data_IF_511955500723
#
_entry.id   IF_511955500723
#
_cell.length_a   1.000
_cell.length_b   1.000
_cell.length_c   1.000
_cell.angle_alpha   90.00
_cell.angle_beta   90.00
_cell.angle_gamma   90.00
#
_symmetry.space_group_name_H-M   'P 1'
#
loop_
_entity.id
_entity.type
_entity.pdbx_description
1 polymer ?
#
# COMPACT_ATOMS: atom_id res chain seq x y z
N UNK A 1 7.76 -4.44 12.64
CA UNK A 1 7.71 -6.01 11.39
C UNK A 1 9.00 -6.74 10.55
N UNK A 2 9.23 -7.58 11.05
CA UNK A 2 10.57 -8.43 9.96
C UNK A 2 9.79 -8.79 9.09
N UNK A 3 10.60 -9.47 8.11
CA UNK A 3 10.13 -10.15 6.69
C UNK A 3 8.38 -11.05 7.40
N UNK A 4 8.66 -11.40 8.42
CA UNK A 4 7.72 -12.74 8.56
C UNK A 4 6.85 -12.61 9.80
N UNK A 5 7.58 -11.45 10.73
CA UNK A 5 6.85 -11.50 12.28
C UNK A 5 6.68 -10.16 12.37
N UNK A 6 5.21 -9.84 13.20
CA UNK A 6 4.94 -8.62 13.93
C UNK A 6 5.35 -8.72 15.35
N UNK A 7 6.08 -7.37 15.75
CA UNK A 7 6.71 -7.34 17.09
C UNK A 7 6.16 -6.00 17.37
N UNK A 8 5.04 -6.18 18.28
CA UNK A 8 4.98 -5.15 19.76
C UNK A 8 6.42 -4.31 20.67
N UNK A 9 6.93 -3.05 20.63
CA UNK A 9 7.41 -2.91 21.30
C UNK A 9 6.89 -0.89 21.99
N UNK A 10 6.63 -0.88 23.30
CA UNK A 10 6.00 0.70 23.58
C UNK A 10 7.64 1.07 24.37
N UNK A 11 8.38 1.08 24.34
CA UNK A 11 9.65 1.20 25.08
C UNK A 11 10.64 1.62 23.81
N UNK A 12 10.56 2.38 22.72
CA UNK A 12 11.28 2.31 21.49
C UNK A 12 12.80 1.34 21.37
N UNK A 13 11.70 0.07 21.48
CA UNK A 13 12.66 -0.80 20.87
C UNK A 13 13.64 -1.71 21.60
N UNK A 14 13.79 -1.36 23.22
CA UNK A 14 14.43 -1.51 24.37
C UNK A 14 13.70 -2.91 24.56
N UNK A 15 12.64 -3.29 24.41
CA UNK A 15 11.92 -4.91 24.66
C UNK A 15 10.88 -5.20 23.41
N UNK A 16 10.56 -6.11 23.06
CA UNK A 16 9.28 -6.13 22.34
C UNK A 16 9.37 -7.88 22.77
N UNK A 17 7.74 -7.81 22.30
CA UNK A 17 6.97 -9.32 21.97
C UNK A 17 6.67 -9.32 20.62
N UNK A 18 6.62 -10.81 20.32
CA UNK A 18 6.28 -11.47 19.31
C UNK A 18 4.42 -11.19 19.29
N UNK A 19 3.93 -10.55 18.40
CA UNK A 19 2.11 -10.58 18.11
C UNK A 19 1.81 -11.29 16.95
N UNK A 20 0.70 -12.51 17.22
CA UNK A 20 0.47 -12.95 16.33
C UNK A 20 -0.64 -12.16 15.52
N UNK A 21 -0.61 -13.02 13.98
CA UNK A 21 -1.66 -12.09 13.22
C UNK A 21 -2.71 -13.42 12.68
N UNK A 22 -3.88 -13.44 12.81
CA UNK A 22 -4.81 -15.04 12.11
C UNK A 22 -5.23 -14.59 11.15
N UNK A 23 -5.69 -15.94 10.21
CA UNK A 23 -5.73 -16.06 9.55
C UNK A 23 -7.64 -16.15 9.27
N UNK A 24 -8.30 -16.92 8.74
CA UNK A 24 -9.76 -16.29 8.54
C UNK A 24 -10.63 -17.57 9.32
N UNK A 25 -9.61 -18.95 8.94
CA UNK A 25 -9.90 -19.66 9.64
C UNK A 25 -9.32 -19.90 11.06
N UNK A 26 -8.98 -19.24 11.58
CA UNK A 26 -8.52 -18.69 12.95
C UNK A 26 -6.39 -19.24 13.22
N UNK A 27 -6.36 -20.14 11.91
CA UNK A 27 -4.80 -20.42 12.26
C UNK A 27 -3.93 -19.39 11.82
N UNK A 28 -2.69 -19.46 12.63
CA UNK A 28 -2.05 -18.39 12.48
C UNK A 28 -1.03 -18.15 10.75
N UNK A 29 -1.71 -16.83 11.10
CA UNK A 29 -0.78 -15.86 9.64
C UNK A 29 0.49 -16.40 9.57
N UNK A 30 1.82 -17.11 8.89
CA UNK A 30 2.54 -17.38 8.66
C UNK A 30 2.74 -17.01 6.92
N UNK A 31 3.91 -15.99 7.14
CA UNK A 31 4.10 -15.52 6.24
C UNK A 31 4.97 -16.78 5.37
N UNK A 32 5.09 -17.17 4.10
CA UNK A 32 5.70 -18.22 3.97
C UNK A 32 6.95 -18.08 3.61
N UNK A 33 7.50 -19.09 4.64
CA UNK A 33 9.01 -18.90 4.36
C UNK A 33 9.25 -19.78 2.80
N UNK A 34 9.67 -18.99 1.98
CA UNK A 34 9.78 -19.68 0.55
C UNK A 34 10.58 -20.76 0.23
N UNK A 35 9.56 -21.77 -0.53
CA UNK A 35 10.83 -22.86 -1.41
C UNK A 35 11.84 -22.72 -1.26
N UNK A 36 12.44 -21.23 -1.70
CA UNK A 36 13.59 -20.66 -2.52
C UNK A 36 13.81 -19.20 -1.21
N UNK A 37 14.32 -19.89 0.00
CA UNK A 37 15.18 -19.22 0.81
C UNK A 37 16.34 -17.65 0.38
N UNK A 38 16.36 -17.70 -1.22
CA UNK A 38 17.25 -16.57 -1.30
C UNK A 38 16.07 -15.45 -1.93
N UNK A 39 15.01 -15.50 -1.62
CA UNK A 39 13.44 -14.71 -1.96
C UNK A 39 13.01 -14.60 -0.73
N UNK A 40 13.09 -13.64 -0.04
CA UNK A 40 12.65 -12.82 0.72
C UNK A 40 11.32 -12.46 0.05
N UNK A 41 10.26 -13.29 0.45
CA UNK A 41 9.12 -13.10 -0.18
C UNK A 41 8.43 -12.55 0.26
N UNK A 42 7.63 -12.05 1.82
CA UNK A 42 6.64 -11.38 2.24
C UNK A 42 6.48 -10.52 3.10
N UNK A 43 5.66 -9.42 2.84
CA UNK A 43 5.62 -8.70 4.08
C UNK A 43 4.02 -8.67 4.70
N UNK A 44 4.26 -8.03 5.58
CA UNK A 44 2.86 -8.07 6.73
C UNK A 44 2.24 -6.83 6.76
N UNK A 45 3.03 -6.03 5.77
CA UNK A 45 2.39 -4.46 5.80
C UNK A 45 2.60 -4.20 3.98
N UNK A 46 1.97 -3.06 4.02
CA UNK A 46 1.82 -2.42 2.47
C UNK A 46 2.83 -1.80 1.99
N UNK A 47 4.11 -1.47 1.12
CA UNK A 47 4.87 -0.29 1.09
C UNK A 47 4.96 0.77 1.67
N UNK A 48 4.19 0.98 2.14
CA UNK A 48 4.31 2.84 3.10
C UNK A 48 4.09 2.35 4.39
N UNK A 49 3.99 0.86 4.53
CA UNK A 49 3.85 0.12 5.94
C UNK A 49 2.47 0.07 7.06
N UNK A 50 3.06 -0.03 8.68
CA UNK A 50 1.65 -0.06 9.30
C UNK A 50 1.46 1.84 9.45
N UNK A 51 0.36 2.31 9.71
CA UNK A 51 -0.01 3.49 10.18
C UNK A 51 -0.96 3.41 10.95
N UNK A 52 -1.26 4.50 12.11
CA UNK A 52 -1.80 4.95 13.35
C UNK A 52 -2.78 6.06 12.60
N UNK A 53 -3.63 5.60 12.83
CA UNK A 53 -4.84 6.60 12.54
C UNK A 53 -6.02 7.04 13.59
N UNK A 54 -6.15 8.20 13.94
CA UNK A 54 -7.55 8.93 14.87
C UNK A 54 -8.72 8.49 13.94
N UNK A 55 -9.59 7.42 14.35
CA UNK A 55 -10.45 7.26 14.50
C UNK A 55 -12.05 7.57 15.55
N UNK A 56 -12.18 8.57 15.79
CA UNK A 56 -13.27 9.43 16.65
C UNK A 56 -12.73 9.83 17.54
N UNK A 57 -11.38 9.99 18.17
CA UNK A 57 -10.48 10.52 18.67
C UNK A 57 -10.34 9.19 19.74
N UNK A 58 -10.08 8.08 18.59
CA UNK A 58 -9.27 6.27 19.28
C UNK A 58 -8.59 6.61 18.30
N UNK A 59 -7.08 6.19 18.67
CA UNK A 59 -5.71 5.30 17.78
C UNK A 59 -6.29 4.04 17.33
N UNK A 60 -6.04 3.93 16.33
CA UNK A 60 -6.72 2.66 15.66
C UNK A 60 -5.51 2.23 14.31
N UNK A 61 -4.51 0.97 14.66
CA UNK A 61 -3.29 0.62 13.52
C UNK A 61 -4.79 -0.48 12.24
N UNK A 62 -4.93 0.07 10.97
CA UNK A 62 -5.26 -0.56 10.03
C UNK A 62 -3.94 -0.37 8.37
N UNK A 63 -4.15 -2.00 8.16
CA UNK A 63 -2.76 -2.22 6.97
C UNK A 63 -3.45 -3.52 6.28
N UNK A 64 -2.64 -3.31 5.08
CA UNK A 64 -2.98 -4.44 4.42
C UNK A 64 -1.91 -5.29 4.41
N UNK A 65 -1.77 -6.61 4.27
CA UNK A 65 -0.34 -7.33 3.33
C UNK A 65 0.16 -7.65 2.20
N UNK A 66 1.64 -7.51 2.25
CA UNK A 66 1.45 -6.98 0.85
C UNK A 66 2.86 -8.41 0.44
N UNK A 67 1.77 -9.46 -0.39
CA UNK A 67 2.77 -10.85 -0.85
C UNK A 67 3.55 -10.64 -2.14
N UNK A 68 4.60 -10.44 -2.41
CA UNK A 68 5.73 -10.40 -3.52
C UNK A 68 6.06 -11.98 -3.91
N UNK A 69 5.92 -12.77 -3.58
CA UNK A 69 6.27 -14.08 -4.26
C UNK A 69 5.33 -14.56 -5.26
N UNK A 70 5.63 -15.32 -6.10
CA UNK A 70 4.68 -15.98 -7.24
C UNK A 70 5.08 -17.33 -6.47
N UNK A 71 3.69 -18.03 -6.37
CA UNK A 71 3.88 -19.39 -6.01
C UNK A 71 3.34 -20.34 -5.08
N UNK A 72 3.17 -19.07 -3.90
CA UNK A 72 2.74 -19.30 -2.48
C UNK A 72 1.25 -19.34 -1.53
N UNK A 73 0.48 -20.59 -1.24
CA UNK A 73 -1.05 -20.01 -1.13
C UNK A 73 -0.94 -19.07 0.10
N UNK A 74 -1.15 -17.86 -0.22
CA UNK A 74 -0.91 -16.30 0.69
C UNK A 74 -1.89 -15.76 0.97
N UNK A 75 -2.72 -15.89 1.73
CA UNK A 75 -4.18 -15.19 2.34
C UNK A 75 -4.08 -14.05 1.88
N UNK A 76 -4.99 -12.87 1.13
CA UNK A 76 -4.26 -11.45 1.41
C UNK A 76 -5.51 -10.97 1.51
N UNK A 77 -5.26 -10.16 3.39
CA UNK A 77 -6.06 -9.57 4.36
C UNK A 77 -5.64 -8.18 4.59
N UNK A 78 -6.89 -7.87 4.86
CA UNK A 78 -7.20 -6.06 5.59
C UNK A 78 -6.76 -6.36 7.40
N UNK A 79 -6.27 -6.32 7.84
CA UNK A 79 -5.72 -6.15 9.57
C UNK A 79 -5.94 -4.97 10.06
N UNK A 80 -6.43 -5.38 11.42
CA UNK A 80 -6.69 -4.03 12.36
C UNK A 80 -6.23 -3.86 13.85
N UNK A 81 -5.87 -2.98 14.70
CA UNK A 81 -6.02 -2.81 15.99
C UNK A 81 -6.60 -1.64 16.49
N UNK A 82 -7.27 -1.90 17.59
CA UNK A 82 -8.01 -1.15 18.05
C UNK A 82 -7.07 -0.80 20.23
N UNK A 83 -6.28 -1.44 20.18
CA UNK A 83 -5.77 -1.76 21.32
C UNK A 83 -4.01 -1.35 21.16
N UNK A 84 -3.13 -0.49 20.22
CA UNK A 84 -2.43 0.01 19.79
C UNK A 84 -1.37 -1.45 19.46
N UNK A 85 -1.90 -2.29 18.57
CA UNK A 85 -1.05 -3.75 18.23
C UNK A 85 -1.19 -4.77 19.22
N UNK A 86 -2.01 -4.27 20.73
CA UNK A 86 -1.99 -5.37 21.52
C UNK A 86 -2.55 -6.89 21.03
N UNK A 87 -3.10 -6.99 20.26
CA UNK A 87 -3.90 -7.51 19.35
C UNK A 87 -4.92 -7.00 17.82
N UNK A 88 -4.27 -8.02 16.86
CA UNK A 88 -4.66 -8.21 15.43
C UNK A 88 -5.44 -8.63 15.12
N UNK A 89 -6.50 -8.40 14.80
CA UNK A 89 -7.67 -8.99 14.07
C UNK A 89 -7.60 -8.21 12.63
N UNK A 90 -9.08 -9.46 11.56
CA UNK A 90 -8.97 -9.36 10.31
C UNK A 90 -10.75 -8.16 9.94
N UNK A 91 -10.16 -7.40 9.31
CA UNK A 91 -10.80 -6.07 9.02
C UNK A 91 -11.61 -6.95 7.70
N UNK A 92 -10.67 -7.23 6.65
CA UNK A 92 -11.07 -7.86 5.38
C UNK A 92 -10.20 -9.28 4.80
N UNK A 93 -11.01 -10.18 4.41
CA UNK A 93 -10.12 -11.10 3.54
C UNK A 93 -10.63 -11.46 2.31
N UNK A 94 -9.88 -11.09 1.52
CA UNK A 94 -9.98 -11.55 0.13
C UNK A 94 -10.21 -13.21 -0.09
N UNK A 95 -10.95 -13.12 -1.45
CA UNK A 95 -10.99 -14.36 -1.76
C UNK A 95 -9.65 -15.38 -2.23
N UNK A 96 -9.68 -16.47 -2.75
CA UNK A 96 -8.45 -17.44 -2.80
C UNK A 96 -7.81 -17.11 -4.36
N UNK A 97 -6.83 -16.52 -4.38
CA UNK A 97 -6.40 -16.52 -5.86
C UNK A 97 -6.01 -17.30 -6.26
N UNK A 98 -6.31 -18.07 -7.61
CA UNK A 98 -6.24 -19.63 -8.09
C UNK A 98 -4.34 -19.52 -8.61
N UNK A 99 -3.99 -18.54 -8.58
CA UNK A 99 -2.83 -18.35 -8.91
C UNK A 99 -1.57 -19.12 -7.71
N UNK A 100 -1.93 -18.54 -6.94
CA UNK A 100 -1.19 -18.49 -5.61
C UNK A 100 -1.85 -19.84 -5.07
N UNK A 101 -2.71 -20.52 -5.17
CA UNK A 101 -3.02 -21.85 -4.92
C UNK A 101 -2.04 -22.82 -4.73
N UNK A 102 -1.51 -24.23 -3.86
CA UNK A 102 -0.85 -24.87 -3.99
C UNK A 102 -1.97 -25.91 -4.79
N UNK A 103 -1.26 -26.77 -5.47
CA UNK A 103 -1.94 -27.81 -6.68
C UNK A 103 -2.67 -28.81 -5.88
N UNK A 104 -2.10 -28.93 -4.48
CA UNK A 104 -2.67 -30.07 -3.37
C UNK A 104 -3.04 -29.79 -2.09
N UNK A 105 -2.98 -28.42 -1.62
CA UNK A 105 -3.20 -27.56 -1.14
C UNK A 105 -5.26 -28.26 -0.56
N UNK A 106 -4.94 -28.53 0.89
CA UNK A 106 -6.34 -29.42 1.52
C UNK A 106 -7.11 -27.99 1.97
N UNK A 107 -6.43 -27.06 2.14
CA UNK A 107 -7.24 -25.95 2.70
C UNK A 107 -6.95 -24.55 1.40
N UNK A 108 -7.87 -23.58 1.42
CA UNK A 108 -7.91 -22.45 0.62
C UNK A 108 -7.90 -21.18 1.99
N UNK A 109 -6.81 -20.85 2.09
CA UNK A 109 -6.26 -19.81 2.87
C UNK A 109 -7.22 -18.35 2.66
N UNK A 110 -7.62 -18.35 1.18
CA UNK A 110 -8.76 -17.51 1.18
C UNK A 110 -9.89 -17.38 1.37
N UNK A 111 -10.46 -16.03 1.53
CA UNK A 111 -12.40 -16.11 2.19
C UNK A 111 -13.21 -16.71 1.16
N UNK A 112 -13.50 -18.37 1.22
CA UNK A 112 -14.37 -18.74 -0.28
C UNK A 112 -15.50 -17.83 -0.34
N UNK A 113 -15.96 -16.94 0.52
CA UNK A 113 -17.34 -16.68 0.29
C UNK A 113 -17.27 -14.71 -0.41
N UNK A 114 -15.86 -14.93 -0.78
CA UNK A 114 -15.59 -13.64 -1.36
C UNK A 114 -14.74 -13.82 -3.11
N UNK A 115 -15.60 -12.92 -3.93
CA UNK A 115 -14.92 -13.29 -5.17
C UNK A 115 -13.97 -11.82 -5.64
N UNK A 116 -13.76 -11.57 -4.54
CA UNK A 116 -12.65 -10.30 -5.03
C UNK A 116 -11.17 -11.05 -4.40
N UNK A 117 -10.51 -10.92 -5.61
CA UNK A 117 -9.10 -11.55 -5.73
C UNK A 117 -8.34 -10.55 -6.40
N UNK A 118 -7.12 -10.85 -5.27
CA UNK A 118 -6.09 -9.61 -5.84
C UNK A 118 -4.69 -10.62 -4.92
N UNK A 119 -3.65 -10.07 -6.12
CA UNK A 119 -2.19 -10.63 -5.74
C UNK A 119 -1.61 -10.02 -4.32
N UNK A 120 -1.53 -8.26 -3.58
CA UNK A 120 -2.11 -8.39 -2.45
C UNK A 120 -1.99 -6.63 -2.49
N UNK A 121 -2.10 -6.09 -1.40
CA UNK A 121 -2.57 -4.97 -1.15
C UNK A 121 -1.42 -3.98 -1.81
N UNK A 122 -1.47 -2.49 -2.00
CA UNK A 122 -0.87 -1.59 -2.02
C UNK A 122 -0.87 -0.61 -1.29
N UNK A 123 -1.56 0.18 -0.44
CA UNK A 123 -1.79 1.28 0.32
C UNK A 123 -3.38 1.27 0.80
N UNK A 124 -3.18 1.45 2.52
CA UNK A 124 -4.60 1.43 2.58
C UNK A 124 -4.35 3.03 3.41
N UNK A 125 -5.57 3.54 3.38
CA UNK A 125 -5.60 5.28 4.14
C UNK A 125 -6.72 5.44 5.04
N UNK A 126 -7.01 6.75 5.86
CA UNK A 126 -8.07 6.72 6.58
C UNK A 126 -8.87 7.81 5.75
N UNK A 127 -9.99 8.51 5.47
CA UNK A 127 -10.47 9.15 5.06
C UNK A 127 -11.11 10.00 6.57
N UNK A 128 -11.05 10.87 7.31
CA UNK A 128 -11.62 11.21 8.30
C UNK A 128 -12.99 12.06 8.01
N UNK A 129 -13.51 12.63 6.75
CA UNK A 129 -13.88 13.51 6.16
C UNK A 129 -15.66 12.23 6.30
N UNK A 130 -15.46 11.09 5.59
CA UNK A 130 -15.91 10.00 5.41
C UNK A 130 -16.23 8.70 6.52
N UNK A 131 -15.22 8.99 7.72
CA UNK A 131 -14.93 8.04 8.18
C UNK A 131 -14.92 6.75 7.70
N UNK A 132 -14.59 6.64 7.06
CA UNK A 132 -13.90 6.02 6.11
C UNK A 132 -12.53 5.10 6.00
N UNK A 133 -12.29 4.24 5.62
CA UNK A 133 -10.67 3.58 5.24
C UNK A 133 -11.36 2.81 3.40
N UNK A 134 -10.01 3.41 2.85
CA UNK A 134 -9.59 3.05 1.62
C UNK A 134 -8.57 2.07 1.33
N UNK A 135 -8.77 1.49 0.43
CA UNK A 135 -7.69 0.48 0.05
C UNK A 135 -7.60 -0.20 -1.50
N UNK A 136 -6.21 0.20 -1.83
CA UNK A 136 -5.79 -0.10 -3.20
C UNK A 136 -5.13 -1.32 -3.31
N UNK A 137 -5.59 -2.07 -4.22
CA UNK A 137 -4.88 -3.53 -4.64
C UNK A 137 -4.64 -3.44 -6.01
N UNK A 138 -3.21 -4.01 -6.82
CA UNK A 138 -2.45 -4.45 -7.94
C UNK A 138 -1.82 -5.02 -8.31
N UNK A 139 -1.21 -5.35 -9.52
CA UNK A 139 0.04 -6.07 -10.00
C UNK A 139 -0.28 -6.57 -10.92
N UNK A 140 -1.42 -7.08 -11.27
CA UNK A 140 -1.96 -7.89 -12.23
C UNK A 140 -3.18 -7.66 -13.10
N UNK A 141 -2.61 -7.39 -14.42
CA UNK A 141 -3.75 -7.64 -15.79
C UNK A 141 -3.92 -8.52 -16.48
N UNK A 142 -5.02 -9.29 -16.00
CA UNK A 142 -5.23 -10.95 -16.76
C UNK A 142 -6.66 -10.42 -17.28
N UNK A 143 -5.99 -10.81 -18.65
CA UNK A 143 -7.86 -10.11 -19.90
C UNK A 143 -9.31 -10.82 -19.01
N UNK A 144 -9.17 -11.70 -18.05
CA UNK A 144 -10.31 -12.02 -17.54
C UNK A 144 -10.13 -12.45 -15.93
N UNK A 145 -9.60 -11.18 -15.52
CA UNK A 145 -9.47 -10.99 -13.90
C UNK A 145 -8.80 -9.76 -13.88
N UNK A 146 -9.54 -8.58 -13.71
CA UNK A 146 -9.22 -7.43 -12.52
C UNK A 146 -8.61 -7.38 -11.56
N UNK A 147 -7.07 -7.30 -11.25
CA UNK A 147 -6.92 -7.62 -9.66
C UNK A 147 -6.14 -5.91 -8.80
N UNK A 148 -6.60 -4.91 -9.89
CA UNK A 148 -6.67 -3.37 -9.48
C UNK A 148 -8.16 -3.13 -8.61
N UNK A 149 -8.17 -3.07 -7.80
CA UNK A 149 -9.69 -3.02 -6.76
C UNK A 149 -8.97 -1.47 -5.97
N UNK A 150 -10.22 -0.64 -5.85
CA UNK A 150 -10.30 0.20 -4.51
C UNK A 150 -11.69 -0.42 -4.02
N UNK A 151 -11.28 0.14 -2.45
CA UNK A 151 -12.48 -0.97 -1.78
C UNK A 151 -12.58 0.35 -1.02
N UNK A 152 -13.78 0.91 -0.21
CA UNK A 152 -13.99 1.54 0.68
C UNK A 152 -14.31 0.59 2.24
N UNK A 153 -14.04 0.80 3.38
CA UNK A 153 -14.70 -0.03 4.41
C UNK A 153 -14.56 0.95 5.58
N UNK A 154 -16.30 0.83 6.26
CA UNK A 154 -16.35 1.53 7.51
C UNK A 154 -16.57 0.77 8.31
N UNK A 155 -15.86 1.44 9.90
CA UNK A 155 -15.69 0.25 10.94
C UNK A 155 -16.28 0.86 11.87
N UNK A 156 -17.92 -0.22 12.20
CA UNK A 156 -18.54 0.17 13.60
C UNK A 156 -17.71 -0.07 15.16
N UNK A 157 -17.33 0.89 15.66
CA UNK A 157 -16.45 0.71 16.98
C UNK A 157 -17.38 -0.08 17.93
N UNK A 158 -18.66 0.27 18.21
CA UNK A 158 -19.87 -0.24 18.74
C UNK A 158 -19.43 -1.84 18.80
N UNK A 159 -19.80 -2.48 17.65
CA UNK A 159 -20.34 -4.04 17.23
C UNK A 159 -19.28 -4.17 17.09
N UNK A 160 -17.66 -3.70 16.96
CA UNK A 160 -16.32 -4.40 16.05
C UNK A 160 -16.62 -5.09 15.00
N UNK A 161 -17.17 -4.44 14.50
CA UNK A 161 -17.55 -4.61 12.94
C UNK A 161 -17.18 -3.67 11.51
N UNK A 162 -16.56 -4.12 10.82
CA UNK A 162 -16.36 -3.56 9.19
C UNK A 162 -17.47 -3.92 8.28
N UNK A 163 -18.06 -3.38 7.48
CA UNK A 163 -18.64 -3.16 6.16
C UNK A 163 -17.62 -2.79 5.04
N UNK A 164 -17.48 -3.48 4.34
CA UNK A 164 -16.37 -3.25 2.41
C UNK A 164 -17.04 -3.22 1.39
N UNK A 165 -16.65 -2.31 0.92
CA UNK A 165 -17.38 -1.72 -0.57
C UNK A 165 -16.60 -2.09 -1.56
N UNK A 166 -16.13 -2.70 -2.51
CA UNK A 166 -15.70 -2.62 -3.56
C UNK A 166 -16.33 -1.42 -4.58
N UNK A 167 -15.49 -0.21 -4.99
CA UNK A 167 -15.33 0.96 -5.43
C UNK A 167 -15.36 1.15 -6.75
N UNK A 168 -14.59 0.07 -7.59
CA UNK A 168 -13.81 -0.54 -8.65
C UNK A 168 -12.96 -1.57 -8.40
N UNK A 169 -13.53 -2.14 -9.57
CA UNK A 169 -12.40 -3.25 -10.57
C UNK A 169 -11.95 -2.67 -11.88
N UNK A 170 -10.39 -3.00 -12.26
CA UNK A 170 -10.00 -2.32 -13.45
C UNK A 170 -8.49 -2.89 -14.08
N UNK A 171 -8.37 -3.07 -14.86
CA UNK A 171 -7.26 -3.68 -16.11
C UNK A 171 -6.13 -1.94 -15.64
N UNK A 172 -6.60 -0.64 -15.37
CA UNK A 172 -5.67 0.20 -15.58
C UNK A 172 -4.82 0.86 -14.72
N UNK A 173 -3.97 -0.39 -14.44
CA UNK A 173 -2.91 -0.33 -13.24
C UNK A 173 -2.48 1.09 -13.29
N UNK A 174 -1.85 1.86 -14.70
CA UNK A 174 -1.09 2.78 -15.10
C UNK A 174 -1.55 3.78 -14.10
N UNK A 175 -3.00 4.31 -13.88
CA UNK A 175 -3.61 5.61 -13.36
C UNK A 175 -3.79 4.63 -12.00
N UNK A 176 -4.33 3.54 -11.43
CA UNK A 176 -5.21 3.74 -9.96
C UNK A 176 -4.32 2.15 -8.99
N UNK A 177 -3.50 1.52 -9.94
CA UNK A 177 -2.10 0.65 -8.89
C UNK A 177 -1.49 2.20 -8.26
N UNK A 178 -2.09 2.36 -6.87
CA UNK A 178 -1.57 3.31 -5.98
C UNK A 178 -0.65 2.41 -4.86
N UNK A 179 0.40 3.28 -4.99
CA UNK A 179 1.75 2.97 -4.18
C UNK A 179 1.71 3.95 -2.98
N UNK A 180 0.59 4.86 -2.84
CA UNK A 180 0.31 5.61 -1.33
C UNK A 180 -0.89 6.15 -1.93
N UNK A 181 -1.70 6.10 -0.70
CA UNK A 181 -3.59 6.84 -0.72
C UNK A 181 -3.51 8.22 0.22
N UNK A 182 -3.31 8.96 0.59
CA UNK A 182 -3.88 10.16 1.18
C UNK A 182 -4.82 10.99 1.08
N UNK A 183 -5.65 11.83 2.49
CA UNK A 183 -6.71 12.38 2.32
C UNK A 183 -6.18 13.59 3.10
N UNK A 184 -6.82 14.67 1.96
CA UNK A 184 -6.17 15.91 2.81
C UNK A 184 -7.72 17.08 2.87
N UNK A 185 -8.35 17.28 3.62
CA UNK A 185 -9.12 18.39 3.43
C UNK A 185 -10.41 17.62 2.67
N UNK A 186 -10.77 16.56 2.61
CA UNK A 186 -11.44 15.78 1.90
C UNK A 186 -11.05 15.55 0.58
N UNK A 187 -10.08 15.69 0.01
CA UNK A 187 -9.59 15.50 -1.48
C UNK A 187 -8.26 14.31 -1.68
N UNK A 188 -9.32 13.56 -2.21
CA UNK A 188 -8.16 12.18 -2.22
C UNK A 188 -7.07 12.49 -3.17
N UNK A 189 -5.83 12.43 -3.10
CA UNK A 189 -4.59 11.98 -3.32
C UNK A 189 -3.85 10.72 -3.75
N UNK A 190 -3.37 10.23 -4.77
CA UNK A 190 -2.86 8.97 -5.03
C UNK A 190 -1.29 9.12 -5.63
N UNK A 191 -0.32 8.15 -6.21
CA UNK A 191 0.44 8.08 -6.44
C UNK A 191 0.31 6.75 -7.41
N UNK A 192 0.51 6.71 -9.14
CA UNK A 192 0.38 5.51 -9.06
C UNK A 192 2.06 4.52 -9.04
N UNK A 193 1.70 3.47 -8.70
CA UNK A 193 2.70 2.57 -8.81
C UNK A 193 3.25 1.94 -10.08
N UNK A 194 2.73 2.29 -11.59
CA UNK A 194 2.85 1.70 -11.87
C UNK A 194 3.76 1.69 -13.51
N UNK A 195 4.58 0.81 -13.63
CA UNK A 195 5.95 1.25 -14.59
C UNK A 195 5.43 1.73 -15.55
N UNK A 196 4.14 0.92 -16.49
CA UNK A 196 3.82 1.28 -17.80
C UNK A 196 4.29 0.52 -18.54
N UNK A 197 4.42 -0.01 -19.67
CA UNK A 197 5.04 0.08 -21.09
C UNK A 197 5.38 0.78 -21.60
N UNK A 198 6.09 2.10 -21.57
CA UNK A 198 6.80 2.63 -22.59
C UNK A 198 7.77 2.78 -22.99
N UNK A 199 8.51 3.32 -23.66
CA UNK A 199 10.10 3.39 -24.31
C UNK A 199 10.86 3.87 -22.77
N UNK A 200 11.83 3.44 -23.01
CA UNK A 200 13.11 4.23 -21.87
C UNK A 200 12.62 6.36 -22.58
N UNK A 201 12.92 6.82 -21.49
CA UNK A 201 12.49 8.61 -21.82
C UNK A 201 11.45 8.85 -22.10
N UNK A 202 10.30 8.02 -22.38
CA UNK A 202 9.13 8.49 -22.79
C UNK A 202 8.17 8.47 -21.32
N UNK A 203 7.49 9.02 -21.45
CA UNK A 203 6.24 9.58 -20.26
C UNK A 203 4.78 8.37 -20.46
N UNK A 204 4.40 7.77 -19.51
CA UNK A 204 3.10 7.02 -19.34
C UNK A 204 2.26 8.41 -19.12
N UNK A 205 1.16 8.59 -19.92
CA UNK A 205 0.38 9.46 -20.04
C UNK A 205 -0.90 9.13 -19.11
N UNK A 206 -0.79 7.74 -18.70
CA UNK A 206 -2.00 7.75 -17.46
C UNK A 206 -1.32 7.26 -16.26
N UNK A 207 -0.33 7.54 -16.11
CA UNK A 207 0.72 7.93 -14.78
C UNK A 207 0.68 9.02 -14.35
N UNK A 208 0.41 9.15 -13.09
CA UNK A 208 0.89 10.38 -12.23
C UNK A 208 0.72 10.60 -10.94
N UNK A 209 1.00 11.37 -10.02
CA UNK A 209 0.64 11.91 -9.16
C UNK A 209 -1.25 12.16 -9.23
N UNK A 210 -1.97 12.18 -8.77
CA UNK A 210 -3.68 12.85 -8.93
C UNK A 210 -4.00 13.11 -7.92
N UNK A 211 -5.20 13.94 -7.94
CA UNK A 211 -6.20 14.38 -7.08
C UNK A 211 -7.28 14.55 -7.54
N UNK A 212 -8.55 13.93 -6.62
CA UNK A 212 -9.70 14.16 -7.00
C UNK A 212 -10.92 14.14 -6.19
N UNK A 213 -12.18 14.62 -6.00
CA UNK A 213 -13.01 14.24 -4.93
C UNK A 213 -13.30 12.45 -4.65
N UNK A 214 -13.07 12.32 -3.37
CA UNK A 214 -13.58 10.45 -3.07
C UNK A 214 -14.20 10.42 -3.95
N UNK A 215 -15.97 10.69 -4.53
CA UNK A 215 -17.18 10.57 -4.65
C UNK A 215 -16.74 10.39 -6.79
N UNK A 216 -15.59 11.30 -6.79
CA UNK A 216 -15.04 11.35 -8.45
C UNK A 216 -14.06 10.29 -8.77
N UNK A 217 -13.28 9.54 -7.88
CA UNK A 217 -12.63 8.52 -7.92
C UNK A 217 -13.32 7.63 -9.34
N UNK A 218 -14.77 7.06 -9.52
CA UNK A 218 -14.61 7.05 -11.15
C UNK A 218 -14.69 7.47 -12.37
N UNK A 219 -14.78 8.56 -12.28
CA UNK A 219 -14.89 9.36 -13.32
C UNK A 219 -13.37 10.17 -13.56
N UNK A 220 -12.74 9.26 -14.51
CA UNK A 220 -11.23 10.16 -14.51
C UNK A 220 -11.40 11.41 -15.80
N UNK A 221 -12.50 12.10 -15.99
CA UNK A 221 -12.70 13.43 -16.40
C UNK A 221 -12.37 14.33 -15.09
N UNK A 222 -12.35 13.85 -14.30
CA UNK A 222 -12.18 14.81 -12.93
C UNK A 222 -11.03 14.89 -11.67
N UNK A 223 -9.92 13.42 -12.61
CA UNK A 223 -9.01 13.93 -12.09
C UNK A 223 -8.28 14.94 -12.53
N UNK A 224 -7.70 15.60 -11.74
CA UNK A 224 -6.38 16.52 -12.03
C UNK A 224 -5.08 15.85 -11.78
N UNK A 225 -4.44 15.46 -12.52
CA UNK A 225 -2.84 15.06 -12.72
C UNK A 225 -1.95 15.97 -12.30
N UNK A 226 -1.55 16.34 -11.14
CA UNK A 226 -0.69 17.03 -10.68
C UNK A 226 1.00 17.21 -11.13
N UNK A 227 1.43 15.95 -11.21
CA UNK A 227 2.68 15.60 -11.70
C UNK A 227 2.46 14.17 -12.13
N UNK A 228 3.46 14.44 -13.58
CA UNK A 228 3.49 13.12 -14.82
C UNK A 228 5.01 12.67 -14.40
N UNK A 229 5.49 11.72 -13.57
CA UNK A 229 6.63 11.48 -13.43
C UNK A 229 7.30 10.71 -14.75
N UNK A 230 8.63 10.25 -14.59
CA UNK A 230 9.37 9.31 -15.47
C UNK A 230 9.19 8.20 -15.13
N UNK A 231 8.76 7.86 -13.73
CA UNK A 231 8.47 6.32 -13.05
C UNK A 231 7.71 6.32 -12.05
N UNK A 232 7.43 5.15 -11.71
CA UNK A 232 6.41 4.75 -10.68
C UNK A 232 6.90 5.69 -9.22
N UNK A 233 5.97 5.99 -8.96
CA UNK A 233 5.58 6.12 -7.32
C UNK A 233 5.55 5.14 -6.30
N UNK A 234 6.19 4.96 -5.85
CA UNK A 234 5.85 3.82 -4.81
C UNK A 234 5.33 3.98 -3.87
N UNK A 235 5.57 5.31 -2.69
CA UNK A 235 4.99 6.18 -1.75
C UNK A 235 3.95 7.27 -1.57
N UNK A 236 3.37 8.19 -1.37
CA UNK A 236 3.17 9.40 -1.19
C UNK A 236 2.81 9.52 0.09
N UNK A 237 3.56 11.01 0.99
CA UNK A 237 3.06 11.33 1.34
C UNK A 237 2.62 13.13 1.43
N UNK A 238 1.37 13.47 2.14
CA UNK A 238 0.67 15.13 2.08
C UNK A 238 1.23 15.68 3.43
N UNK A 239 2.12 16.12 3.72
CA UNK A 239 1.88 17.22 5.05
C UNK A 239 1.94 18.68 4.60
N UNK A 240 0.84 19.33 5.81
CA UNK A 240 0.90 20.83 4.96
C UNK A 240 0.62 20.96 3.84
N UNK A 241 1.60 21.73 3.19
CA UNK A 241 1.77 22.36 1.49
C UNK A 241 2.87 21.59 0.81
N UNK A 242 3.43 20.49 1.99
CA UNK A 242 4.51 19.38 0.89
C UNK A 242 3.73 18.44 0.69
N UNK A 243 3.79 17.88 -0.61
CA UNK A 243 3.50 16.81 -1.55
C UNK A 243 5.26 15.97 -1.51
N UNK A 244 5.30 14.78 -1.00
CA UNK A 244 6.39 13.88 -1.40
C UNK A 244 6.12 12.81 -1.71
N UNK A 245 6.81 12.58 -2.81
CA UNK A 245 6.87 10.56 -3.59
C UNK A 245 8.45 10.16 -3.97
N UNK A 246 8.15 9.04 -3.38
CA UNK A 246 9.29 8.12 -3.90
C UNK A 246 9.78 7.82 -5.17
N UNK A 247 10.44 7.32 -5.78
CA UNK A 247 9.96 6.77 -6.91
C UNK A 247 11.20 5.45 -7.29
N UNK A 248 10.54 4.59 -7.47
CA UNK A 248 10.97 3.24 -7.39
C UNK A 248 10.57 2.31 -8.71
N UNK A 249 11.97 2.71 -9.52
CA UNK A 249 11.69 1.38 -10.79
C UNK A 249 13.32 0.74 -10.58
N UNK A 250 13.67 -0.76 -10.46
CA UNK A 250 14.49 -1.14 -10.48
C UNK A 250 15.29 -1.82 -11.62
N UNK A 251 14.46 -1.59 -13.05
CA UNK A 251 14.98 -1.37 -13.83
C UNK A 251 15.41 -0.47 -14.88
N UNK A 252 14.83 0.89 -14.53
CA UNK A 252 15.79 2.03 -15.17
C UNK A 252 16.91 2.78 -14.63
N UNK A 253 17.79 2.89 -15.24
CA UNK A 253 19.11 4.17 -15.13
C UNK A 253 18.78 4.99 -14.44
N UNK A 254 17.39 5.47 -14.54
CA UNK A 254 16.84 7.08 -13.73
C UNK A 254 16.31 6.96 -12.69
N UNK A 255 15.56 5.61 -12.20
CA UNK A 255 15.14 5.21 -11.23
C UNK A 255 15.35 5.20 -9.65
N UNK A 256 16.40 6.13 -8.91
CA UNK A 256 16.51 6.24 -7.54
C UNK A 256 16.70 7.81 -7.39
N UNK A 257 15.15 8.23 -6.67
CA UNK A 257 15.02 9.43 -6.38
C UNK A 257 13.78 10.01 -5.97
N UNK A 258 13.35 11.08 -5.89
CA UNK A 258 12.11 11.32 -5.49
C UNK A 258 11.24 12.74 -6.12
N UNK A 259 10.58 13.09 -5.75
CA UNK A 259 10.14 14.24 -6.15
C UNK A 259 8.94 14.99 -5.04
N UNK A 260 8.95 16.04 -4.87
CA UNK A 260 8.85 17.22 -3.94
C UNK A 260 8.04 18.07 -4.35
N UNK A 261 6.91 18.46 -3.91
CA UNK A 261 5.92 20.12 -4.34
C UNK A 261 6.19 20.40 -2.94
N UNK A 262 6.38 21.84 -2.78
CA UNK A 262 6.25 22.93 -1.29
C UNK A 262 4.91 23.52 -1.42
N UNK A 263 4.40 23.42 -2.27
CA UNK A 263 2.82 24.16 -2.60
C UNK A 263 1.62 23.80 -2.80
N UNK A 264 1.03 22.23 -2.50
CA UNK A 264 0.09 21.96 -2.91
C UNK A 264 0.51 21.15 -4.12
N UNK A 265 1.53 20.82 -5.08
CA UNK A 265 1.48 20.27 -6.41
C UNK A 265 1.80 21.32 -7.56
N UNK A 266 1.37 22.53 -7.49
CA UNK A 266 1.61 24.08 -8.12
C UNK A 266 3.17 23.38 -8.84
N UNK A 267 4.25 23.37 -8.07
CA UNK A 267 5.60 23.46 -8.32
C UNK A 267 6.45 22.28 -8.11
N UNK A 268 7.15 21.37 -8.91
CA UNK A 268 7.49 20.21 -8.59
C UNK A 268 9.47 20.10 -8.65
N UNK A 269 9.94 19.87 -7.95
CA UNK A 269 11.47 19.31 -7.91
C UNK A 269 11.34 17.89 -8.02
N UNK A 270 12.12 17.44 -8.78
CA UNK A 270 12.76 16.01 -8.67
C UNK A 270 14.20 16.00 -8.09
N UNK A 271 14.57 14.93 -7.41
CA UNK A 271 16.38 14.41 -7.04
C UNK A 271 16.55 13.65 -7.15
N UNK A 272 17.49 13.27 -7.91
CA UNK A 272 17.75 11.90 -8.72
C UNK A 272 19.05 11.53 -7.40
N UNK A 273 18.89 10.38 -6.76
CA UNK A 273 19.91 9.87 -5.70
C UNK A 273 21.12 9.35 -5.95
N UNK A 274 21.36 9.18 -7.29
CA UNK A 274 22.67 8.19 -7.57
C UNK A 274 23.88 9.26 -7.30
N UNK A 275 23.97 10.31 -6.97
CA UNK A 275 24.87 11.12 -6.62
C UNK A 275 25.39 10.08 -5.37
N UNK A 276 24.41 9.79 -5.05
CA UNK A 276 24.93 8.81 -3.53
C UNK A 276 25.07 8.15 -3.40
N UNK A 277 25.56 7.46 -4.78
CA UNK A 277 25.64 5.90 -4.36
C UNK A 277 24.46 4.79 -5.21
N UNK A 278 24.16 3.43 -5.18
CA UNK A 278 23.18 2.79 -5.61
C UNK A 278 21.76 2.27 -4.12
N UNK A 279 21.40 3.60 -4.42
CA UNK A 279 20.77 3.80 -3.17
C UNK A 279 19.19 4.38 -3.38
N UNK A 280 18.06 3.72 -2.89
CA UNK A 280 17.10 4.04 -3.13
C UNK A 280 16.09 4.39 -1.80
N UNK A 281 15.69 5.43 -2.71
CA UNK A 281 14.63 5.80 -1.28
C UNK A 281 13.38 4.65 -0.88
N UNK A 282 13.21 4.27 -0.01
CA UNK A 282 12.36 3.10 -0.08
C UNK A 282 10.68 3.89 0.60
N UNK A 283 11.15 4.26 1.43
CA UNK A 283 9.79 4.93 2.65
C UNK A 283 10.31 6.29 2.86
N UNK A 284 9.48 7.22 3.07
CA UNK A 284 9.44 8.90 3.38
C UNK A 284 8.59 8.07 4.46
N UNK A 285 8.53 9.21 5.86
CA UNK A 285 7.96 9.12 6.87
C UNK A 285 7.52 10.80 7.46
N UNK A 286 6.52 10.94 8.11
CA UNK A 286 5.97 12.28 8.29
C UNK A 286 7.05 12.46 8.92
N UNK A 287 6.82 14.06 8.98
CA UNK A 287 8.15 15.16 9.51
C UNK A 287 8.04 15.05 11.07
N UNK A 288 8.76 15.07 11.70
CA UNK A 288 9.53 15.03 13.19
C UNK A 288 9.05 16.38 14.13
N UNK A 289 9.20 16.35 14.82
CA UNK A 289 8.88 17.20 16.12
C UNK A 289 10.19 18.60 15.44
N UNK A 290 11.12 18.35 14.93
CA UNK A 290 12.00 19.34 14.25
C UNK A 290 11.57 19.75 12.81
N UNK A 291 10.45 19.18 12.23
CA UNK A 291 9.86 19.41 10.76
C UNK A 291 10.54 19.00 9.87
N UNK A 292 11.51 17.80 10.05
CA UNK A 292 12.49 17.04 9.18
C UNK A 292 11.37 15.80 8.61
N UNK A 293 11.53 15.68 7.26
CA UNK A 293 11.29 13.93 6.48
C UNK A 293 12.48 13.25 6.70
N UNK A 294 11.95 12.26 7.08
CA UNK A 294 13.11 11.26 7.13
C UNK A 294 12.50 10.24 5.83
N UNK A 295 13.50 10.14 5.54
CA UNK A 295 14.11 8.93 4.19
C UNK A 295 15.01 8.03 4.59
N UNK A 296 14.37 6.37 4.45
CA UNK A 296 15.09 5.28 4.52
C UNK A 296 15.43 4.94 3.14
N UNK A 297 16.52 4.74 3.26
CA UNK A 297 17.74 4.98 1.96
C UNK A 297 17.73 3.43 2.05
N UNK A 298 17.52 1.79 0.91
CA UNK A 298 17.37 0.94 0.74
C UNK A 298 19.04 0.93 -0.38
N UNK A 299 20.42 -0.03 -0.18
CA UNK A 299 20.81 -0.61 -0.97
C UNK A 299 20.13 -1.02 -1.75
N UNK A 300 20.42 -0.53 -3.28
CA UNK A 300 19.34 -0.90 -4.15
C UNK A 300 18.53 -2.52 -4.33
N UNK A 301 17.63 -2.53 -5.35
CA UNK A 301 17.19 -3.84 -5.45
C UNK A 301 18.64 -4.39 -6.97
N UNK A 302 18.69 -5.63 -5.45
CA UNK A 302 19.99 -6.68 -5.97
C UNK A 302 18.93 -7.85 -6.74
#
# INVERSE_FOLDING_TARGET
>A
ATLNKLFLSTDRLKTYREIEAKNLDGSDYQPHAPSNPKQPGWYFHPLDGVHTWDVDGKEMLVWGNYCNVLGGPVPVNIYYSTDQGETVKLAYAFGQNPRFQEKNAKTLLGNPDNSVICRHIHSVAYNPSERAFYACTGDRDVQDRQECHWLKGVYDSKNDKWSWKVLMSTNNNSRYKSGGINFVDGVLYWASDANGRVPPGQRNHDRGIFRCRPEDLLDKSKHEMLFNPLFESANLIIEDQTILSAHCAPASPYSTGFIISNDHGKTWTQYDLRQFGKRTPSRFQKKNDDGWFRVDLRKGWI
#
